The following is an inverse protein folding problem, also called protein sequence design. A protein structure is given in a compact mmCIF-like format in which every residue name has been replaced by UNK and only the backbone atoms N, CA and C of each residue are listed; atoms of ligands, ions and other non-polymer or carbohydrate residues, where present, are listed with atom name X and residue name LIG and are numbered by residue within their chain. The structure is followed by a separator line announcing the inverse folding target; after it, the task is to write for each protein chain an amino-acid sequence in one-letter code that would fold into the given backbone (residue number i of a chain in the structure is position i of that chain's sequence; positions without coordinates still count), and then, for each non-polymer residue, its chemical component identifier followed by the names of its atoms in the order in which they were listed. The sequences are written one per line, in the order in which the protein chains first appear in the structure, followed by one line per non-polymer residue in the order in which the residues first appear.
data_IF_680945562424
#
_entry.id   IF_680945562424
#
_cell.length_a   1.000
_cell.length_b   1.000
_cell.length_c   1.000
_cell.angle_alpha   90.00
_cell.angle_beta   90.00
_cell.angle_gamma   90.00
#
_symmetry.space_group_name_H-M   'P 1'
#
loop_
_entity.id
_entity.type
_entity.pdbx_description
1 polymer ?
#
# COMPACT_ATOMS: atom_id res chain seq x y z
N UNK A 1 -30.14 -48.38 -20.18
CA UNK A 1 -29.32 -47.45 -19.20
C UNK A 1 -29.98 -46.87 -17.76
N UNK A 2 -30.04 -47.57 -16.93
CA UNK A 2 -30.56 -46.37 -15.59
C UNK A 2 -29.25 -45.61 -15.54
N UNK A 3 -29.38 -44.71 -15.47
CA UNK A 3 -28.51 -43.64 -14.53
C UNK A 3 -28.33 -43.87 -13.22
N UNK A 4 -27.32 -43.67 -12.47
CA UNK A 4 -26.78 -44.18 -11.24
C UNK A 4 -27.30 -42.49 -10.17
N UNK A 5 -27.93 -42.84 -9.03
CA UNK A 5 -28.53 -41.56 -8.41
C UNK A 5 -27.35 -41.08 -7.98
N UNK A 6 -26.54 -39.94 -7.97
CA UNK A 6 -25.58 -38.69 -7.47
C UNK A 6 -25.90 -39.04 -5.67
N UNK A 7 -24.73 -39.51 -5.45
CA UNK A 7 -24.66 -39.61 -4.09
C UNK A 7 -24.72 -38.43 -3.08
N UNK A 8 -25.47 -38.33 -2.37
CA UNK A 8 -25.58 -36.88 -1.10
C UNK A 8 -24.78 -35.83 -0.94
N UNK A 9 -24.20 -34.96 -0.99
CA UNK A 9 -23.89 -33.90 -0.75
C UNK A 9 -23.07 -34.12 0.87
N UNK A 10 -22.52 -33.93 1.39
CA UNK A 10 -21.41 -34.55 2.60
C UNK A 10 -21.40 -33.09 3.06
N UNK A 11 -22.10 -32.64 3.99
CA UNK A 11 -22.24 -31.38 4.67
C UNK A 11 -20.88 -30.94 5.51
N UNK A 12 -20.06 -32.21 6.04
CA UNK A 12 -18.21 -32.16 6.72
C UNK A 12 -17.47 -31.86 5.33
N UNK A 13 -17.84 -31.61 4.23
CA UNK A 13 -16.84 -30.82 3.42
C UNK A 13 -16.28 -29.58 3.70
N UNK A 14 -14.84 -29.38 4.02
CA UNK A 14 -14.51 -28.05 4.60
C UNK A 14 -13.91 -27.28 3.67
N UNK A 15 -13.98 -27.74 2.27
CA UNK A 15 -13.62 -27.20 0.98
C UNK A 15 -14.54 -26.04 0.54
N UNK A 16 -16.38 -26.05 1.03
CA UNK A 16 -17.04 -24.87 1.10
C UNK A 16 -16.82 -23.74 2.01
N UNK A 17 -15.78 -23.60 3.26
CA UNK A 17 -15.60 -22.66 3.61
C UNK A 17 -14.34 -21.48 3.35
N UNK A 18 -13.72 -22.20 2.68
CA UNK A 18 -12.78 -21.36 2.09
C UNK A 18 -13.56 -20.06 0.84
N UNK A 19 -14.67 -18.99 1.73
CA UNK A 19 -14.55 -17.93 1.07
C UNK A 19 -13.80 -17.51 -0.16
N UNK A 20 -14.20 -17.38 -1.01
CA UNK A 20 -13.43 -17.02 -2.32
C UNK A 20 -11.87 -16.34 -1.95
N UNK A 21 -10.48 -16.94 -1.80
CA UNK A 21 -9.45 -17.00 -1.88
C UNK A 21 -8.32 -15.62 -2.68
N UNK A 22 -9.43 -15.44 -3.87
CA UNK A 22 -8.90 -14.28 -4.68
C UNK A 22 -9.75 -12.88 -4.21
N UNK A 23 -10.70 -13.24 -3.69
CA UNK A 23 -12.01 -11.90 -3.27
C UNK A 23 -11.44 -11.44 -1.97
N UNK A 24 -11.02 -12.29 -1.24
CA UNK A 24 -9.58 -11.83 0.46
C UNK A 24 -8.76 -11.03 0.04
N UNK A 25 -7.70 -11.78 -1.79
CA UNK A 25 -6.81 -10.89 -2.21
C UNK A 25 -6.62 -9.73 -2.72
N UNK A 26 -7.81 -9.43 -3.93
CA UNK A 26 -8.14 -8.66 -4.00
C UNK A 26 -8.68 -7.63 -2.96
N UNK A 27 -9.37 -7.45 -2.12
CA UNK A 27 -9.52 -7.07 -1.36
C UNK A 27 -8.39 -6.30 -0.30
N UNK A 28 -7.38 -7.05 -0.06
CA UNK A 28 -6.08 -6.88 0.55
C UNK A 28 -5.48 -6.16 -0.23
N UNK A 29 -5.53 -6.13 -1.47
CA UNK A 29 -4.87 -5.54 -2.71
C UNK A 29 -5.12 -4.07 -2.85
N UNK A 30 -6.40 -3.99 -2.63
CA UNK A 30 -7.45 -2.63 -2.75
C UNK A 30 -7.08 -1.46 -1.19
N UNK A 31 -7.19 -2.10 -0.67
CA UNK A 31 -7.18 -1.82 1.27
C UNK A 31 -5.23 -1.17 0.84
N UNK A 32 -4.51 -2.18 0.50
CA UNK A 32 -2.94 -1.59 0.64
C UNK A 32 -3.20 -0.76 -0.52
N UNK A 33 -3.18 -0.26 -1.38
CA UNK A 33 -3.80 0.91 -2.83
C UNK A 33 -4.13 2.06 -2.31
N UNK A 34 -5.30 1.77 -1.20
CA UNK A 34 -5.99 2.57 -0.61
C UNK A 34 -4.75 3.40 0.43
N UNK A 35 -4.73 2.43 1.46
CA UNK A 35 -3.79 3.20 2.40
C UNK A 35 -2.03 4.04 1.73
N UNK A 36 -1.39 3.11 0.92
CA UNK A 36 -0.79 4.22 0.07
C UNK A 36 -0.92 5.03 -0.76
N UNK A 37 -2.19 5.48 -1.17
CA UNK A 37 -2.75 6.79 -1.79
C UNK A 37 -2.48 7.87 -0.77
N UNK A 38 -3.35 7.14 0.41
CA UNK A 38 -3.50 8.33 1.65
C UNK A 38 -2.47 8.87 2.22
N UNK A 39 -1.11 7.74 2.52
CA UNK A 39 0.42 8.00 2.76
C UNK A 39 0.75 8.69 1.49
N UNK A 40 1.07 8.63 0.19
CA UNK A 40 1.30 9.71 -0.72
C UNK A 40 0.80 11.15 -0.35
N UNK A 41 -0.64 11.25 -0.16
CA UNK A 41 -1.18 12.34 -0.02
C UNK A 41 -0.89 13.35 0.99
N UNK A 42 -0.37 12.46 2.35
CA UNK A 42 -0.21 13.35 3.55
C UNK A 42 1.33 13.40 3.69
N UNK A 43 2.32 12.60 2.96
CA UNK A 43 4.11 12.85 2.57
C UNK A 43 3.74 14.37 1.62
N UNK A 44 3.15 14.14 0.56
CA UNK A 44 3.01 15.06 -0.06
C UNK A 44 3.20 16.16 0.45
N UNK A 45 1.59 16.58 1.21
CA UNK A 45 1.49 17.81 2.06
C UNK A 45 2.52 17.98 2.86
N UNK A 46 3.13 17.23 3.76
CA UNK A 46 4.16 17.31 4.74
C UNK A 46 5.68 17.59 3.88
N UNK A 47 5.76 17.13 2.98
CA UNK A 47 6.57 17.97 2.13
C UNK A 47 6.54 19.28 1.82
N UNK A 48 5.35 19.52 0.91
CA UNK A 48 5.09 20.63 0.87
C UNK A 48 5.34 21.84 1.39
N UNK A 49 4.88 21.61 3.18
CA UNK A 49 4.85 22.30 4.69
C UNK A 49 6.66 22.58 4.61
N UNK A 50 7.07 21.49 4.47
CA UNK A 50 8.55 21.80 4.66
C UNK A 50 9.00 22.78 3.98
N UNK A 51 8.76 22.65 2.66
CA UNK A 51 9.33 23.26 1.57
C UNK A 51 9.30 25.05 1.65
N UNK A 52 8.03 25.24 2.08
CA UNK A 52 7.53 26.54 2.63
C UNK A 52 8.29 26.90 3.60
N UNK A 53 8.45 25.94 4.93
CA UNK A 53 8.65 26.40 6.19
C UNK A 53 10.87 26.60 5.66
N UNK A 54 11.05 25.95 5.05
CA UNK A 54 12.61 25.80 4.74
C UNK A 54 13.15 26.55 2.98
N UNK A 55 12.64 27.72 2.96
CA UNK A 55 12.40 28.28 1.89
C UNK A 55 13.96 28.77 1.46
N UNK A 56 13.47 29.95 3.42
CA UNK A 56 14.91 30.83 3.33
C UNK A 56 16.28 30.20 3.51
N UNK A 57 16.36 28.82 3.85
CA UNK A 57 17.71 28.40 4.12
C UNK A 57 18.06 27.39 2.56
N UNK A 58 16.94 27.28 1.37
CA UNK A 58 17.13 26.54 0.29
C UNK A 58 18.74 27.07 -0.52
N UNK A 59 19.52 26.02 -0.98
CA UNK A 59 20.84 26.06 -1.72
C UNK A 59 20.22 26.51 -3.05
N UNK A 60 20.53 27.36 -3.66
CA UNK A 60 20.60 28.29 -5.23
C UNK A 60 20.43 27.13 -5.89
N UNK A 61 20.44 25.90 -6.17
CA UNK A 61 20.28 24.68 -6.94
C UNK A 61 18.53 24.19 -6.77
N UNK A 62 18.13 24.01 -5.34
CA UNK A 62 17.02 23.58 -5.05
C UNK A 62 16.12 24.98 -5.13
N UNK A 63 16.09 26.45 -5.44
CA UNK A 63 15.52 27.62 -5.83
C UNK A 63 15.19 27.40 -7.47
N UNK A 64 15.49 26.52 -8.25
CA UNK A 64 14.79 25.92 -9.46
C UNK A 64 13.74 25.93 -9.16
N UNK A 65 12.74 25.85 -9.96
CA UNK A 65 10.74 25.03 -10.14
C UNK A 65 11.36 23.87 -10.49
N UNK A 66 12.22 23.19 -11.30
CA UNK A 66 12.22 22.03 -12.02
C UNK A 66 13.11 21.48 -11.11
N UNK A 67 13.73 21.67 -10.11
CA UNK A 67 14.47 20.67 -8.82
C UNK A 67 13.49 20.49 -7.64
N UNK A 68 12.32 21.88 -7.51
CA UNK A 68 11.68 21.64 -6.31
C UNK A 68 10.20 20.72 -6.64
N UNK A 69 9.80 20.22 -8.59
CA UNK A 69 9.10 19.75 -8.55
C UNK A 69 9.54 18.40 -8.87
N UNK A 70 10.78 18.23 -9.15
CA UNK A 70 11.29 17.17 -9.04
C UNK A 70 11.21 16.45 -7.39
N UNK A 71 11.76 17.06 -6.39
CA UNK A 71 11.42 16.88 -5.09
C UNK A 71 10.20 16.78 -4.60
N UNK A 72 9.30 17.36 -5.00
CA UNK A 72 7.94 17.00 -4.96
C UNK A 72 7.22 16.20 -4.82
N UNK A 73 7.74 15.72 -6.22
CA UNK A 73 7.58 14.05 -6.42
C UNK A 73 8.22 12.87 -6.36
N UNK A 74 9.25 13.29 -5.82
CA UNK A 74 10.53 11.79 -5.44
C UNK A 74 10.45 11.81 -4.10
N UNK A 75 10.51 12.86 -3.05
CA UNK A 75 10.48 13.03 -1.84
C UNK A 75 9.06 12.06 -0.97
N UNK A 76 8.16 12.37 -1.74
CA UNK A 76 6.77 11.61 -1.06
C UNK A 76 7.05 10.42 -1.81
N UNK A 77 7.19 9.73 -2.62
CA UNK A 77 7.34 8.47 -3.36
C UNK A 77 8.60 7.86 -2.05
N UNK A 78 10.21 8.31 -1.67
CA UNK A 78 10.54 7.45 -1.04
C UNK A 78 10.27 7.47 0.21
N UNK A 79 9.92 8.69 0.75
CA UNK A 79 8.91 8.63 2.30
C UNK A 79 7.90 6.97 2.06
N UNK A 80 7.15 6.99 1.27
CA UNK A 80 6.24 5.77 1.28
C UNK A 80 7.50 4.71 0.89
N UNK A 81 8.18 4.59 -0.06
CA UNK A 81 8.92 3.21 0.43
C UNK A 81 9.40 3.11 1.60
N UNK A 82 10.36 3.78 2.57
CA UNK A 82 10.86 3.75 3.88
C UNK A 82 9.57 3.34 4.75
N UNK A 83 8.44 3.85 4.75
CA UNK A 83 7.20 3.38 5.53
C UNK A 83 6.54 2.01 5.00
N UNK A 84 6.96 1.80 4.03
CA UNK A 84 6.78 0.38 3.60
C UNK A 84 7.57 -0.89 4.11
N UNK A 85 9.18 -0.23 3.92
CA UNK A 85 10.20 -1.01 4.53
C UNK A 85 10.01 -1.01 6.26
N UNK A 86 9.45 0.09 6.66
CA UNK A 86 9.55 -0.08 8.04
C UNK A 86 8.48 -1.25 8.68
N UNK A 87 7.34 -1.09 8.13
CA UNK A 87 6.00 -1.86 8.28
C UNK A 87 6.36 -3.32 7.88
N UNK A 88 7.20 -3.50 6.77
CA UNK A 88 7.61 -4.90 6.15
C UNK A 88 8.85 -5.22 7.22
N UNK A 89 9.75 -4.83 7.87
CA UNK A 89 11.01 -4.93 9.10
C UNK A 89 9.84 -5.66 10.13
N UNK A 90 9.08 -4.88 10.48
CA UNK A 90 7.76 -4.81 11.32
C UNK A 90 7.29 -6.12 11.73
N UNK A 91 6.76 -6.46 10.61
CA UNK A 91 5.87 -7.62 10.50
C UNK A 91 6.75 -9.08 10.25
N UNK A 92 7.98 -8.53 9.66
CA UNK A 92 8.85 -9.30 9.91
C UNK A 92 9.35 -10.24 11.28
N UNK A 93 9.89 -9.54 12.11
CA UNK A 93 10.02 -9.44 13.05
C UNK A 93 9.12 -9.77 14.21
N UNK A 94 7.69 -9.34 14.36
CA UNK A 94 6.49 -9.54 15.49
C UNK A 94 5.87 -11.41 14.99
N UNK A 95 5.94 -11.07 13.57
CA UNK A 95 5.72 -12.56 13.43
C UNK A 95 7.03 -13.80 13.64
N UNK A 96 7.88 -13.83 14.07
CA UNK A 96 8.86 -14.34 14.83
C UNK A 96 8.33 -14.51 16.56
#
# INVERSE_FOLDING_TARGET
MSAAPNPPSNPRDPRGRIANPSLLGCAATLGSVAVTCVLLFFNASFVMALLTAAESNFPAWAKKPEASQFILFMAPLLLVVIQWMIIDYARSRFRR
#
